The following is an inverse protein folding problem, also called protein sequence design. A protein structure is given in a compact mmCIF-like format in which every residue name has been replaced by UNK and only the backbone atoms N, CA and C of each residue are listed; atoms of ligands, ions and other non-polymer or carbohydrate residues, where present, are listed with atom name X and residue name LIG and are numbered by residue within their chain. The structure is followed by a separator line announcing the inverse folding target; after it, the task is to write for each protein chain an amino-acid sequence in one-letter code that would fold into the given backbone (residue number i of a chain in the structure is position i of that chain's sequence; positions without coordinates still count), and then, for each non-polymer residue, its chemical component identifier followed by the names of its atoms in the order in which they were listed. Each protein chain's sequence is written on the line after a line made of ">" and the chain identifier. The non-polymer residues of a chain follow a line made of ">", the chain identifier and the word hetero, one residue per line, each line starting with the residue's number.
data_IF_336356744296
#
_entry.id   IF_336356744296
#
_cell.length_a   1.000
_cell.length_b   1.000
_cell.length_c   1.000
_cell.angle_alpha   90.00
_cell.angle_beta   90.00
_cell.angle_gamma   90.00
#
_symmetry.space_group_name_H-M   'P 1'
#
loop_
_entity.id
_entity.type
_entity.pdbx_description
1 polymer ?
#
# COMPACT_ATOMS: atom_id res chain seq x y z
N UNK A 1 12.30 -8.36 45.00
CA UNK A 1 11.93 -6.82 45.53
C UNK A 1 11.18 -5.66 44.93
N UNK A 2 9.61 -5.78 44.44
CA UNK A 2 8.63 -5.18 44.38
C UNK A 2 8.74 -3.95 45.15
N UNK A 3 8.99 -2.76 44.88
CA UNK A 3 9.39 -1.56 45.88
C UNK A 3 8.08 -0.68 45.81
N UNK A 4 6.83 -1.06 44.94
CA UNK A 4 6.01 -0.06 45.23
C UNK A 4 4.59 -0.99 45.39
N UNK A 5 3.63 -0.81 46.28
CA UNK A 5 2.20 -1.50 46.27
C UNK A 5 1.70 -0.60 45.18
N UNK A 6 1.74 -1.41 44.35
CA UNK A 6 0.59 -0.85 42.62
C UNK A 6 0.13 -2.08 42.26
N UNK A 7 -1.54 -2.19 42.36
CA UNK A 7 -2.35 -3.15 41.74
C UNK A 7 -3.15 -2.31 40.62
N UNK A 8 -3.37 -3.29 39.49
CA UNK A 8 -3.89 -2.78 38.35
C UNK A 8 -5.18 -3.57 38.52
N UNK A 9 -6.22 -3.08 38.38
CA UNK A 9 -7.90 -3.59 38.57
C UNK A 9 -8.39 -3.12 37.26
N UNK A 10 -8.41 -4.42 36.33
CA UNK A 10 -8.41 -4.02 35.14
C UNK A 10 -10.39 -4.04 35.08
N UNK A 11 -11.39 -4.55 35.90
CA UNK A 11 -12.38 -5.24 36.27
C UNK A 11 -13.50 -3.97 36.49
N UNK A 12 -12.30 -3.28 37.20
CA UNK A 12 -12.90 -1.83 37.63
C UNK A 12 -12.61 -0.60 37.35
N UNK A 13 -11.63 -0.70 35.99
CA UNK A 13 -10.64 0.27 35.41
C UNK A 13 -9.84 1.32 36.38
N UNK A 14 -9.17 1.07 37.29
CA UNK A 14 -8.35 1.32 38.88
C UNK A 14 -7.11 0.66 38.82
N UNK A 15 -6.26 1.75 38.79
CA UNK A 15 -4.72 1.69 39.72
C UNK A 15 -4.71 2.40 41.02
N UNK A 16 -4.29 0.80 41.29
CA UNK A 16 -3.81 1.69 42.77
C UNK A 16 -2.66 2.01 42.98
N UNK A 17 -2.28 2.65 43.71
CA UNK A 17 -0.75 3.15 43.72
C UNK A 17 -0.83 3.23 45.56
N UNK A 18 -0.41 2.59 46.71
CA UNK A 18 0.14 2.74 48.28
C UNK A 18 -1.12 2.62 48.77
N UNK A 19 -2.40 2.05 47.99
CA UNK A 19 -4.06 1.87 48.33
C UNK A 19 -4.74 3.03 48.34
N UNK A 20 -4.02 4.10 47.22
CA UNK A 20 -5.06 5.30 46.50
C UNK A 20 -5.63 4.59 45.45
N UNK A 21 -7.20 4.73 45.02
CA UNK A 21 -7.20 4.57 44.02
C UNK A 21 -7.13 5.79 42.57
N UNK A 22 -6.29 5.45 41.52
CA UNK A 22 -6.16 6.30 40.26
C UNK A 22 -7.47 5.27 39.57
N UNK A 23 -8.59 6.46 39.21
CA UNK A 23 -9.17 6.27 37.85
C UNK A 23 -8.54 6.07 36.67
N UNK A 24 -7.95 4.64 36.12
CA UNK A 24 -7.69 4.66 34.94
C UNK A 24 -8.95 5.38 33.85
N UNK A 25 -8.51 6.76 33.74
CA UNK A 25 -8.70 7.43 32.32
C UNK A 25 -8.52 6.83 30.91
N UNK A 26 -9.00 6.09 30.80
CA UNK A 26 -8.72 5.76 28.81
C UNK A 26 -9.19 7.46 28.55
N UNK A 27 -8.40 8.16 28.11
CA UNK A 27 -9.03 9.00 27.13
C UNK A 27 -9.93 8.78 26.49
N UNK A 28 -10.61 8.85 25.43
CA UNK A 28 -11.34 8.57 24.50
C UNK A 28 -10.99 9.23 23.71
N UNK A 29 -9.41 8.73 23.37
CA UNK A 29 -9.23 8.78 21.96
C UNK A 29 -9.81 7.13 21.58
N UNK A 30 -11.18 7.42 21.10
CA UNK A 30 -11.65 6.33 20.09
C UNK A 30 -10.62 5.75 19.50
N UNK A 31 -9.80 5.02 19.73
CA UNK A 31 -8.99 4.41 18.60
C UNK A 31 -9.48 3.39 18.08
N UNK A 32 -10.35 3.86 16.92
CA UNK A 32 -11.23 2.71 16.28
C UNK A 32 -10.11 2.36 15.00
N UNK A 33 -9.34 1.58 15.47
CA UNK A 33 -7.95 0.74 14.80
C UNK A 33 -7.54 -0.14 15.13
N UNK A 34 -6.84 -0.57 13.80
CA UNK A 34 -6.54 -2.03 14.24
C UNK A 34 -4.59 -1.84 14.17
N UNK A 35 -4.06 -2.53 14.80
CA UNK A 35 -2.65 -2.81 14.49
C UNK A 35 -2.32 -3.73 12.84
N UNK A 36 -1.70 -3.08 11.93
CA UNK A 36 -1.17 -4.00 11.45
C UNK A 36 0.06 -4.81 10.99
N UNK A 37 -0.01 -6.21 11.00
CA UNK A 37 1.47 -6.78 11.45
C UNK A 37 1.78 -7.63 9.90
N UNK A 38 3.50 -7.44 9.43
CA UNK A 38 3.89 -8.61 8.93
C UNK A 38 3.35 -10.05 8.86
N UNK A 39 2.89 -10.28 7.45
CA UNK A 39 2.32 -12.09 7.59
C UNK A 39 3.63 -13.02 7.71
N UNK A 40 5.18 -12.60 6.97
CA UNK A 40 6.46 -13.45 6.88
C UNK A 40 7.49 -12.25 6.85
N UNK A 41 8.70 -12.79 6.97
CA UNK A 41 9.51 -12.50 7.29
C UNK A 41 9.80 -11.79 6.08
N UNK A 42 10.37 -10.32 5.78
CA UNK A 42 10.49 -10.10 4.22
C UNK A 42 12.20 -9.44 3.87
N UNK A 43 12.66 -9.43 3.11
CA UNK A 43 13.90 -8.07 2.35
C UNK A 43 13.94 -7.57 1.56
N UNK A 44 13.38 -6.22 2.22
CA UNK A 44 13.26 -4.42 1.19
C UNK A 44 14.22 -4.28 0.61
N UNK A 45 14.43 -4.61 -0.59
CA UNK A 45 16.09 -4.14 -2.13
C UNK A 45 15.72 -2.40 -1.29
N UNK A 46 16.78 -2.13 -1.46
CA UNK A 46 17.69 -1.09 -1.34
C UNK A 46 17.00 0.08 -2.78
N UNK A 47 16.85 1.35 -2.72
CA UNK A 47 16.34 2.16 -3.28
C UNK A 47 14.80 1.68 -4.13
N UNK A 48 14.29 0.77 -3.57
CA UNK A 48 12.66 0.34 -3.92
C UNK A 48 11.24 0.56 -3.29
N UNK A 49 10.46 0.19 -4.23
CA UNK A 49 9.01 0.53 -3.71
C UNK A 49 8.54 -0.45 -3.97
N UNK A 50 7.75 -1.44 -2.57
CA UNK A 50 7.24 -2.52 -3.33
C UNK A 50 6.21 -2.68 -2.36
N UNK A 51 4.55 -3.54 -2.74
CA UNK A 51 4.00 -3.76 -2.07
C UNK A 51 3.93 -5.25 -1.23
N UNK A 52 3.57 -5.47 0.15
CA UNK A 52 3.33 -6.27 0.76
C UNK A 52 2.47 -6.37 1.49
N UNK A 53 2.19 -7.85 1.90
CA UNK A 53 1.21 -8.07 2.97
C UNK A 53 1.03 -7.93 4.09
N UNK A 54 0.53 -7.22 5.09
CA UNK A 54 0.31 -6.97 6.25
C UNK A 54 -1.25 -7.82 6.69
N UNK A 55 -1.23 -8.55 8.00
CA UNK A 55 -2.63 -8.83 8.78
C UNK A 55 -3.18 -8.23 9.54
N UNK A 56 -4.43 -7.69 9.63
CA UNK A 56 -5.14 -7.22 11.00
C UNK A 56 -5.09 -7.63 12.40
N UNK A 57 -4.42 -7.23 13.78
CA UNK A 57 -4.33 -7.81 14.80
C UNK A 57 -5.20 -6.94 15.58
N UNK A 58 -6.27 -7.98 16.02
CA UNK A 58 -7.63 -7.42 16.92
C UNK A 58 -8.52 -6.69 16.11
N UNK A 59 -8.86 -6.74 15.13
CA UNK A 59 -9.52 -6.85 13.88
C UNK A 59 -11.22 -5.98 14.77
N UNK A 60 -11.08 -5.02 14.75
CA UNK A 60 -12.68 -4.31 14.77
C UNK A 60 -13.75 -5.00 14.39
N UNK A 61 -14.55 -5.07 14.33
CA UNK A 61 -16.05 -5.63 13.91
C UNK A 61 -15.96 -5.38 12.40
N UNK A 62 -15.72 -6.91 11.31
CA UNK A 62 -15.13 -6.42 10.45
C UNK A 62 -14.15 -5.51 9.61
N UNK A 63 -13.27 -5.03 9.87
CA UNK A 63 -12.22 -3.92 8.92
C UNK A 63 -12.68 -3.71 7.60
N UNK A 64 -14.37 -3.06 7.48
CA UNK A 64 -14.35 -2.90 5.69
C UNK A 64 -14.19 -1.85 5.08
N UNK A 65 -13.12 -1.45 5.47
CA UNK A 65 -12.83 0.09 4.95
C UNK A 65 -12.10 0.96 6.27
N UNK A 66 -10.58 1.39 5.78
CA UNK A 66 -10.13 2.15 6.43
C UNK A 66 -8.94 3.25 5.88
N UNK A 67 -8.43 3.79 6.80
CA UNK A 67 -6.84 4.30 5.91
C UNK A 67 -6.02 4.02 6.71
N UNK A 68 -4.70 3.45 5.96
CA UNK A 68 -3.42 2.79 6.63
C UNK A 68 -3.07 4.39 7.26
N UNK A 69 -1.92 4.18 8.20
CA UNK A 69 -1.13 5.13 8.81
C UNK A 69 -0.13 4.23 8.94
N UNK A 70 1.22 5.20 8.78
CA UNK A 70 2.64 4.13 9.16
C UNK A 70 2.75 4.00 10.56
N UNK A 71 3.37 3.28 11.27
CA UNK A 71 3.87 3.27 12.16
C UNK A 71 5.37 4.27 12.15
N UNK A 72 5.32 5.19 13.36
CA UNK A 72 6.44 6.08 13.35
C UNK A 72 7.87 5.81 13.82
N UNK A 73 7.66 4.25 14.78
CA UNK A 73 9.17 4.22 15.19
C UNK A 73 9.38 3.21 14.20
N UNK A 74 8.93 2.47 13.13
CA UNK A 74 9.42 1.80 12.10
C UNK A 74 10.22 2.55 11.10
N UNK A 75 9.23 4.32 10.49
CA UNK A 75 9.75 5.65 10.25
C UNK A 75 11.30 5.65 10.82
N UNK A 76 11.43 5.88 11.71
CA UNK A 76 12.11 6.49 12.21
C UNK A 76 14.04 5.47 12.54
N UNK A 77 13.39 4.58 13.17
CA UNK A 77 14.39 3.15 12.87
C UNK A 77 15.01 2.57 11.61
N UNK A 78 13.91 2.70 10.59
CA UNK A 78 14.47 2.47 9.18
C UNK A 78 14.31 3.28 7.64
N UNK A 79 14.10 4.51 7.93
CA UNK A 79 14.12 5.50 6.92
C UNK A 79 12.89 4.96 6.35
N UNK A 80 11.92 3.73 6.31
CA UNK A 80 10.93 3.26 5.78
C UNK A 80 9.58 4.11 5.35
N UNK A 81 9.08 4.39 4.42
CA UNK A 81 8.47 5.22 4.14
C UNK A 81 6.84 4.36 3.82
N UNK A 82 5.92 4.41 4.65
CA UNK A 82 4.65 3.50 4.08
C UNK A 82 3.68 4.54 3.46
N UNK A 83 3.08 4.18 2.28
CA UNK A 83 1.73 4.67 1.72
C UNK A 83 0.58 4.73 2.40
N UNK A 84 0.05 6.03 2.98
CA UNK A 84 -1.40 6.14 3.28
C UNK A 84 -2.32 5.81 2.30
N UNK A 85 -3.18 4.99 2.24
CA UNK A 85 -3.71 4.63 1.59
C UNK A 85 -5.67 4.13 2.10
N UNK A 86 -6.23 4.76 1.49
CA UNK A 86 -7.72 3.83 1.65
C UNK A 86 -7.98 2.50 1.26
N UNK A 87 -8.47 1.68 2.29
CA UNK A 87 -8.18 0.06 2.15
C UNK A 87 -9.11 -0.24 2.57
N UNK A 88 -9.91 -1.96 1.78
CA UNK A 88 -11.02 -2.47 2.34
C UNK A 88 -10.22 -3.82 2.58
N UNK A 89 -9.57 -4.31 3.67
CA UNK A 89 -9.43 -6.13 3.69
C UNK A 89 -9.82 -6.88 3.40
N UNK A 90 -9.20 -7.84 2.75
CA UNK A 90 -10.00 -8.38 2.28
C UNK A 90 -9.29 -10.37 3.19
N UNK A 91 -9.75 -11.00 3.92
CA UNK A 91 -9.62 -11.93 4.32
C UNK A 91 -8.47 -11.32 5.39
N UNK A 92 -9.06 -10.54 6.01
CA UNK A 92 -8.02 -9.90 7.48
C UNK A 92 -6.88 -9.76 6.88
N UNK A 93 -6.37 -9.47 4.98
CA UNK A 93 -5.07 -9.40 5.13
C UNK A 93 -5.24 -7.56 4.28
N UNK A 94 -4.44 -6.84 4.32
CA UNK A 94 -4.26 -5.66 4.16
C UNK A 94 -2.85 -5.29 3.37
N UNK A 95 -3.10 -4.82 1.67
CA UNK A 95 -1.99 -4.19 0.99
C UNK A 95 -1.37 -3.28 1.92
N UNK A 96 0.12 -3.19 1.69
CA UNK A 96 1.05 -1.98 2.65
C UNK A 96 1.64 -1.71 0.91
N UNK A 97 2.28 -0.54 0.63
CA UNK A 97 3.09 -0.20 -0.58
C UNK A 97 3.61 0.86 0.76
N UNK A 98 5.23 0.03 0.22
CA UNK A 98 6.46 0.85 1.22
C UNK A 98 7.24 1.35 0.09
N UNK A 99 7.87 2.00 0.38
CA UNK A 99 9.62 2.84 -0.38
C UNK A 99 10.26 3.02 0.42
N UNK A 100 11.56 2.63 -0.32
CA UNK A 100 13.02 2.85 0.64
C UNK A 100 13.88 3.48 -0.05
N UNK A 101 14.27 4.92 0.19
CA UNK A 101 15.36 5.44 -0.53
C UNK A 101 16.90 5.76 -0.03
N UNK A 102 16.90 4.74 0.94
CA UNK A 102 18.37 4.25 1.55
C UNK A 102 19.01 3.46 0.22
N UNK A 103 19.87 3.11 0.35
CA UNK A 103 21.01 2.35 -0.30
C UNK A 103 21.35 1.39 0.65
N UNK A 104 20.99 0.60 1.62
CA UNK A 104 20.94 -0.05 2.12
C UNK A 104 19.60 -1.42 2.54
N UNK A 105 19.97 -2.53 1.91
CA UNK A 105 18.24 -3.60 2.24
C UNK A 105 17.68 -3.29 3.65
N UNK A 106 16.59 -3.69 3.62
CA UNK A 106 15.88 -3.42 5.18
C UNK A 106 15.02 -4.79 5.47
N UNK A 107 15.30 -5.47 6.52
CA UNK A 107 14.77 -6.93 6.90
C UNK A 107 14.08 -6.82 7.60
N UNK A 108 12.68 -7.17 7.69
CA UNK A 108 11.69 -6.75 8.11
C UNK A 108 10.77 -8.34 8.89
N UNK A 109 10.71 -8.45 10.05
CA UNK A 109 10.39 -9.87 10.43
C UNK A 109 8.85 -10.05 10.69
N UNK A 110 8.75 -11.09 10.75
CA UNK A 110 7.01 -12.20 10.69
C UNK A 110 6.53 -10.89 11.92
N UNK A 111 4.98 -10.70 11.58
CA UNK A 111 4.60 -10.02 13.24
C UNK A 111 4.87 -8.87 13.37
N UNK A 112 5.87 -8.19 12.41
CA UNK A 112 6.51 -6.75 12.50
C UNK A 112 5.44 -6.14 12.83
N UNK A 113 5.15 -4.51 13.51
CA UNK A 113 4.21 -3.86 13.73
C UNK A 113 4.01 -2.65 12.61
N UNK A 114 3.58 -2.32 11.76
CA UNK A 114 4.51 -1.42 10.35
C UNK A 114 3.33 -0.69 9.67
N UNK A 115 1.85 -0.63 10.26
CA UNK A 115 1.18 0.59 10.14
C UNK A 115 -0.23 0.21 11.31
N UNK A 116 -0.68 1.49 11.23
CA UNK A 116 -2.21 1.05 12.08
C UNK A 116 -3.22 1.66 11.08
N UNK A 117 -4.52 0.98 11.02
CA UNK A 117 -5.74 0.76 10.25
C UNK A 117 -6.67 1.54 11.06
N UNK A 118 -6.93 2.77 10.69
CA UNK A 118 -7.96 3.48 11.35
C UNK A 118 -9.15 3.47 10.27
N UNK A 119 -10.23 3.06 11.21
CA UNK A 119 -11.52 2.74 10.16
C UNK A 119 -12.01 4.19 10.09
N UNK A 120 -12.77 4.25 8.91
CA UNK A 120 -13.47 5.29 8.06
C UNK A 120 -14.81 5.34 8.58
N UNK A 121 -15.98 5.75 8.53
CA UNK A 121 -17.36 5.88 8.33
C UNK A 121 -17.52 5.95 6.64
N UNK A 122 -17.76 5.20 5.96
CA UNK A 122 -18.23 5.39 4.06
C UNK A 122 -19.63 6.28 4.25
N UNK A 123 -20.32 6.94 4.79
CA UNK A 123 -20.65 8.07 4.74
C UNK A 123 -20.42 8.96 5.09
N UNK A 124 -19.50 9.12 5.16
CA UNK A 124 -18.20 10.17 5.32
C UNK A 124 -17.15 10.68 4.30
N UNK A 125 -17.29 9.52 3.11
CA UNK A 125 -16.25 9.34 2.14
C UNK A 125 -17.46 10.35 1.04
N UNK A 126 -17.11 11.48 0.34
CA UNK A 126 -17.69 12.05 -0.43
C UNK A 126 -18.11 10.53 -1.69
N UNK A 127 -19.07 10.81 -1.99
CA UNK A 127 -19.22 9.45 -3.28
C UNK A 127 -18.35 9.54 -4.04
N UNK A 128 -17.55 9.18 -3.94
CA UNK A 128 -16.67 8.41 -5.52
C UNK A 128 -17.74 8.16 -5.98
N UNK A 129 -18.39 8.58 -7.51
CA UNK A 129 -18.93 8.11 -8.80
C UNK A 129 -18.61 6.47 -8.78
N UNK A 130 -18.92 5.13 -8.15
CA UNK A 130 -19.12 4.03 -8.94
C UNK A 130 -18.72 4.14 -10.59
N UNK A 131 -18.50 4.59 -11.29
CA UNK A 131 -17.77 4.19 -12.21
C UNK A 131 -17.23 2.72 -11.43
N UNK A 132 -17.87 1.85 -11.61
CA UNK A 132 -17.39 0.23 -11.16
C UNK A 132 -16.06 0.28 -11.72
N UNK A 133 -15.00 0.36 -10.72
CA UNK A 133 -13.64 0.00 -11.19
C UNK A 133 -14.15 -1.09 -11.41
N UNK A 134 -14.31 -2.58 -12.42
CA UNK A 134 -14.32 -3.76 -12.40
C UNK A 134 -12.46 -3.81 -12.14
N UNK A 135 -11.81 -4.73 -11.87
CA UNK A 135 -10.85 -4.90 -11.63
C UNK A 135 -10.28 -5.21 -13.51
N UNK A 136 -10.11 -4.14 -13.97
CA UNK A 136 -9.97 -3.69 -15.64
C UNK A 136 -8.34 -3.61 -15.11
N UNK A 137 -7.69 -3.88 -15.91
CA UNK A 137 -6.26 -2.86 -16.32
C UNK A 137 -6.62 -2.10 -16.56
N UNK A 138 -5.88 -1.09 -15.64
CA UNK A 138 -5.83 0.48 -16.47
C UNK A 138 -5.58 0.57 -17.72
N UNK A 139 -6.91 0.99 -18.30
CA UNK A 139 -6.43 0.48 -19.91
C UNK A 139 -7.80 0.71 -20.37
N UNK A 140 -8.51 1.34 -20.31
CA UNK A 140 -9.71 2.56 -21.00
C UNK A 140 -9.95 3.89 -20.82
N UNK A 141 -8.82 4.27 -22.00
CA UNK A 141 -9.49 4.95 -22.69
C UNK A 141 -8.54 5.90 -23.36
N UNK A 142 -8.36 5.36 -24.76
CA UNK A 142 -8.33 5.84 -26.07
C UNK A 142 -7.98 4.56 -27.36
N UNK A 143 -9.73 4.23 -27.49
CA UNK A 143 -9.76 3.45 -28.84
C UNK A 143 -9.67 3.83 -29.89
N UNK A 144 -8.74 4.34 -30.76
CA UNK A 144 -8.00 4.59 -32.29
C UNK A 144 -8.52 2.96 -33.09
N UNK A 145 -9.91 2.60 -32.71
CA UNK A 145 -10.39 1.78 -33.70
C UNK A 145 -10.10 2.35 -35.38
N UNK A 146 -8.95 2.32 -35.49
CA UNK A 146 -8.68 2.27 -37.30
C UNK A 146 -8.20 0.83 -37.60
N UNK A 147 -8.65 0.28 -38.33
CA UNK A 147 -8.87 -1.40 -38.98
C UNK A 147 -7.57 -1.96 -39.84
N UNK A 148 -6.87 -0.63 -39.73
CA UNK A 148 -5.81 -1.17 -40.42
C UNK A 148 -4.64 -1.39 -39.61
N UNK A 149 -3.39 -2.29 -40.01
CA UNK A 149 -2.18 -2.80 -39.56
C UNK A 149 -1.79 -1.64 -38.50
N UNK A 150 -1.77 -1.51 -37.13
CA UNK A 150 -1.24 -0.36 -37.12
C UNK A 150 0.32 -0.15 -37.23
N UNK A 151 0.78 0.61 -38.19
CA UNK A 151 2.50 1.27 -38.32
C UNK A 151 3.04 1.67 -37.16
N UNK A 152 4.15 1.05 -37.14
CA UNK A 152 4.72 1.15 -35.76
C UNK A 152 5.15 2.70 -35.21
N UNK A 153 4.62 3.53 -34.83
CA UNK A 153 4.73 4.64 -34.15
C UNK A 153 6.18 4.47 -34.29
N UNK A 154 6.66 6.60 -34.86
CA UNK A 154 8.01 6.25 -35.11
C UNK A 154 9.21 6.54 -33.41
N UNK A 155 8.16 6.97 -32.22
CA UNK A 155 9.04 7.46 -30.91
C UNK A 155 8.95 6.23 -30.42
N UNK A 156 8.15 4.78 -30.33
CA UNK A 156 8.18 4.25 -29.94
C UNK A 156 9.43 2.90 -30.34
N UNK A 157 9.94 2.93 -31.33
CA UNK A 157 11.14 2.07 -32.56
C UNK A 157 11.92 1.47 -31.92
N UNK A 158 12.56 2.46 -31.05
CA UNK A 158 13.73 2.47 -30.61
C UNK A 158 13.75 1.60 -28.85
N UNK A 159 12.19 1.77 -28.42
CA UNK A 159 12.19 1.22 -27.27
C UNK A 159 11.50 -0.23 -27.53
N UNK A 160 10.82 -0.91 -28.21
CA UNK A 160 10.48 -1.78 -29.15
C UNK A 160 11.65 -2.32 -29.48
N UNK A 161 12.80 -1.94 -30.18
CA UNK A 161 14.14 -2.36 -30.81
C UNK A 161 14.99 -2.89 -29.41
N UNK A 162 14.85 -2.15 -28.12
CA UNK A 162 15.53 -2.22 -26.94
C UNK A 162 15.15 -3.46 -25.95
N UNK A 163 13.29 -3.43 -25.94
CA UNK A 163 13.19 -4.08 -25.15
C UNK A 163 13.30 -5.50 -25.51
N UNK A 164 13.48 -5.99 -27.10
CA UNK A 164 12.89 -7.08 -27.77
C UNK A 164 14.71 -7.76 -27.95
N UNK A 165 15.65 -7.08 -27.27
CA UNK A 165 16.85 -7.86 -27.59
C UNK A 165 16.81 -9.22 -27.00
N UNK A 166 16.14 -9.38 -25.90
CA UNK A 166 16.21 -10.50 -25.33
C UNK A 166 15.28 -11.53 -24.68
N UNK A 167 14.18 -11.38 -25.87
CA UNK A 167 13.30 -12.01 -25.31
C UNK A 167 12.68 -13.25 -26.39
N UNK A 168 12.07 -14.26 -26.33
CA UNK A 168 11.40 -15.36 -27.38
C UNK A 168 10.53 -14.34 -28.14
N UNK A 169 10.54 -15.21 -29.27
CA UNK A 169 9.70 -14.96 -30.53
C UNK A 169 8.46 -14.66 -30.08
N UNK A 170 7.34 -16.16 -29.34
CA UNK A 170 6.38 -15.47 -28.88
C UNK A 170 6.13 -14.33 -28.01
N UNK A 171 7.23 -14.50 -26.81
CA UNK A 171 6.88 -13.49 -26.14
C UNK A 171 7.09 -11.61 -26.40
N UNK A 172 8.11 -11.55 -27.45
CA UNK A 172 8.30 -10.39 -27.88
C UNK A 172 7.24 -10.49 -29.13
N UNK A 173 6.57 -11.16 -29.63
CA UNK A 173 5.26 -10.43 -30.58
C UNK A 173 4.10 -9.62 -29.61
N UNK A 174 4.38 -10.57 -28.14
CA UNK A 174 2.98 -9.96 -27.24
C UNK A 174 3.61 -8.95 -26.75
N UNK A 175 4.34 -8.06 -26.34
CA UNK A 175 5.42 -7.32 -25.82
C UNK A 175 5.10 -6.52 -27.25
N UNK A 176 5.41 -6.35 -27.98
CA UNK A 176 5.44 -5.62 -29.49
C UNK A 176 3.68 -5.26 -29.57
N UNK A 177 2.81 -6.08 -29.13
CA UNK A 177 1.57 -5.66 -29.60
C UNK A 177 1.50 -4.90 -28.17
N UNK A 178 1.56 -5.01 -27.33
CA UNK A 178 0.94 -3.92 -25.98
C UNK A 178 2.01 -3.20 -26.40
N UNK A 179 3.33 -2.82 -26.46
CA UNK A 179 3.66 -0.89 -26.92
C UNK A 179 3.44 -0.31 -28.12
N UNK A 180 2.70 -1.09 -28.80
CA UNK A 180 1.59 -0.15 -29.81
C UNK A 180 0.78 -0.07 -29.45
N UNK A 181 -0.20 -0.38 -28.68
CA UNK A 181 -1.42 -0.63 -28.11
C UNK A 181 -1.25 0.52 -27.05
N UNK A 182 -0.52 0.69 -26.43
CA UNK A 182 -0.18 2.05 -25.24
C UNK A 182 0.94 2.83 -25.87
N UNK A 183 1.18 3.15 -27.43
CA UNK A 183 1.90 4.11 -27.53
C UNK A 183 1.41 5.46 -27.34
N UNK A 184 0.76 6.19 -27.23
CA UNK A 184 0.51 7.05 -26.55
C UNK A 184 0.42 7.46 -25.45
N UNK A 185 1.23 6.42 -23.99
CA UNK A 185 1.16 7.09 -22.88
C UNK A 185 2.67 7.63 -22.99
N UNK A 186 3.55 7.16 -23.72
CA UNK A 186 5.10 7.53 -24.13
C UNK A 186 5.57 9.07 -24.45
N UNK A 187 6.32 9.52 -24.07
CA UNK A 187 6.89 10.58 -24.71
C UNK A 187 7.11 10.57 -25.70
N UNK A 188 6.13 11.76 -26.83
CA UNK A 188 6.81 12.27 -27.99
C UNK A 188 8.01 12.80 -28.32
N UNK A 189 8.49 13.61 -27.31
CA UNK A 189 9.38 14.35 -27.62
C UNK A 189 9.55 14.53 -26.17
N UNK A 190 10.95 15.01 -26.03
CA UNK A 190 12.16 15.28 -24.60
C UNK A 190 11.83 16.08 -23.65
N UNK A 191 10.59 17.33 -24.04
CA UNK A 191 9.85 18.11 -23.35
C UNK A 191 8.53 17.60 -22.53
N UNK A 192 8.29 16.13 -23.58
CA UNK A 192 6.85 15.51 -22.82
C UNK A 192 6.91 14.60 -21.64
N UNK A 193 6.21 14.75 -21.10
CA UNK A 193 6.29 13.97 -19.67
C UNK A 193 5.77 13.05 -19.72
N UNK A 194 4.83 12.71 -20.82
CA UNK A 194 4.62 11.49 -21.50
C UNK A 194 3.21 11.97 -20.57
N UNK A 195 1.99 10.38 -20.66
CA UNK A 195 0.43 10.44 -19.95
C UNK A 195 0.78 9.70 -18.64
N UNK A 196 0.20 9.76 -17.67
CA UNK A 196 -0.32 9.26 -16.66
C UNK A 196 -1.84 9.63 -16.69
N UNK A 197 -2.93 8.87 -16.98
CA UNK A 197 -4.07 8.88 -16.48
C UNK A 197 -4.46 7.91 -14.83
#
# INVERSE_FOLDING_TARGET
>A
MMNHSCDIILSRQILKINGEEVYCHTNEFDFHGCRIALTEDIEIPPESEIVISGRTIDPYDNAKLGVTSPNLNLIEKHSVLLARALVQPFNGLVPLQIAIFDSIPIKLHKNTIVAHLEKINKDSIPAFQEHLVHHTNVATSIKNHDNNQPETPEHIKDLIEATLQNVSEKEGQQVKSLLIEYADVFCTFEDDMGRTD
#
